data_IF_527444889647
#
_entry.id   IF_527444889647
#
_cell.length_a   1.000
_cell.length_b   1.000
_cell.length_c   1.000
_cell.angle_alpha   90.00
_cell.angle_beta   90.00
_cell.angle_gamma   90.00
#
_symmetry.space_group_name_H-M   'P 1'
#
loop_
_entity.id
_entity.type
_entity.pdbx_description
1 polymer ?
#
# COMPACT_ATOMS: atom_id res chain seq x y z
N UNK A 1 -18.15 -13.13 -5.31
CA UNK A 1 -17.48 -11.40 -4.80
C UNK A 1 -15.83 -11.18 -5.26
N UNK A 2 -15.66 -10.28 -5.27
CA UNK A 2 -14.28 -9.92 -4.86
C UNK A 2 -14.08 -9.31 -3.62
N UNK A 3 -13.04 -10.09 -2.62
CA UNK A 3 -12.78 -9.51 -0.96
C UNK A 3 -11.71 -8.67 -1.78
N UNK A 4 -11.52 -7.05 -0.66
CA UNK A 4 -10.65 -6.43 -0.74
C UNK A 4 -9.25 -6.35 0.29
N UNK A 5 -8.25 -6.29 0.03
CA UNK A 5 -7.59 -5.44 0.97
C UNK A 5 -6.50 -4.54 0.22
N UNK A 6 -7.24 -3.35 1.34
CA UNK A 6 -6.56 -2.26 0.82
C UNK A 6 -5.80 -1.15 1.49
N UNK A 7 -5.30 -0.22 1.58
CA UNK A 7 -4.49 0.65 1.80
C UNK A 7 -3.22 -0.17 2.56
N UNK A 8 -2.81 -0.93 1.75
CA UNK A 8 -1.62 -2.05 2.22
C UNK A 8 -1.59 -2.65 3.48
N UNK A 9 -2.99 -2.82 3.32
CA UNK A 9 -3.68 -4.39 4.63
C UNK A 9 -4.32 -3.43 5.61
N UNK A 10 -4.31 -1.99 5.66
CA UNK A 10 -5.40 -0.84 6.65
C UNK A 10 -6.52 -1.48 6.81
N UNK A 11 -6.88 -1.98 5.83
CA UNK A 11 -8.67 -2.23 5.58
C UNK A 11 -9.13 -3.69 4.44
N UNK A 12 -9.63 -4.54 5.61
CA UNK A 12 -10.24 -5.68 4.17
C UNK A 12 -11.29 -5.54 4.70
N UNK A 13 -11.92 -5.54 3.66
CA UNK A 13 -13.24 -5.67 3.10
C UNK A 13 -14.04 -6.70 2.24
N UNK A 14 -15.20 -7.52 2.31
CA UNK A 14 -15.85 -8.28 2.06
C UNK A 14 -16.63 -8.19 0.33
N UNK A 15 -16.61 -9.17 -0.49
CA UNK A 15 -17.60 -8.71 -1.76
C UNK A 15 -19.11 -8.28 -1.27
N UNK A 16 -19.26 -8.53 -0.26
CA UNK A 16 -20.99 -8.05 0.19
C UNK A 16 -20.62 -6.91 0.89
N UNK A 17 -20.00 -6.33 0.87
CA UNK A 17 -19.39 -5.33 2.02
C UNK A 17 -19.11 -5.34 3.48
N UNK A 18 -18.96 -6.39 3.73
CA UNK A 18 -18.73 -6.46 5.41
C UNK A 18 -17.46 -5.81 5.24
N UNK A 19 -17.12 -5.10 6.68
CA UNK A 19 -15.78 -4.94 7.02
C UNK A 19 -15.32 -5.80 8.05
N UNK A 20 -13.94 -6.71 7.95
CA UNK A 20 -13.51 -7.28 8.60
C UNK A 20 -12.46 -6.80 9.35
N UNK A 21 -11.39 -5.46 8.81
CA UNK A 21 -10.52 -5.45 9.46
C UNK A 21 -10.54 -3.84 9.37
N UNK A 22 -10.07 -2.93 9.83
CA UNK A 22 -9.92 -1.79 9.67
C UNK A 22 -8.84 -1.07 10.87
N UNK A 23 -7.53 -0.54 10.67
CA UNK A 23 -7.17 0.25 11.25
C UNK A 23 -6.82 1.85 10.81
N UNK A 24 -6.87 2.71 11.42
CA UNK A 24 -6.38 4.18 10.72
C UNK A 24 -5.18 4.46 11.36
N UNK A 25 -4.94 5.66 11.03
CA UNK A 25 -3.28 6.29 11.59
C UNK A 25 -3.75 7.20 12.74
N UNK A 26 -3.47 6.57 14.06
CA UNK A 26 -4.05 7.99 14.67
C UNK A 26 -3.75 9.12 14.54
N UNK A 27 -4.79 10.03 15.31
CA UNK A 27 -4.59 11.32 14.73
C UNK A 27 -3.33 12.78 15.37
N UNK A 28 -2.95 11.73 16.35
CA UNK A 28 -1.96 12.34 17.29
C UNK A 28 -0.73 12.02 16.12
N UNK A 29 -0.20 10.92 15.71
CA UNK A 29 0.79 10.33 14.53
C UNK A 29 0.24 11.17 13.37
N UNK A 30 -0.57 10.84 13.00
CA UNK A 30 -1.16 12.32 11.73
C UNK A 30 -0.12 13.30 11.58
N UNK A 31 -0.71 14.14 12.69
CA UNK A 31 -0.29 15.68 13.01
C UNK A 31 1.09 15.49 12.86
N UNK A 32 1.73 14.43 13.74
CA UNK A 32 3.15 14.44 13.40
C UNK A 32 3.85 13.80 11.76
N UNK A 33 2.85 13.31 11.50
CA UNK A 33 3.28 13.00 9.89
C UNK A 33 3.22 14.15 8.86
N UNK A 34 2.19 15.23 9.21
CA UNK A 34 1.82 16.15 8.55
C UNK A 34 3.27 17.43 8.88
N UNK A 35 3.36 17.10 10.14
CA UNK A 35 4.42 18.55 10.62
C UNK A 35 5.84 17.49 9.90
N UNK A 36 6.15 16.53 9.88
CA UNK A 36 7.67 16.12 9.10
C UNK A 36 7.63 16.46 7.73
N UNK A 37 6.44 15.81 6.88
CA UNK A 37 6.48 16.22 5.36
C UNK A 37 6.55 17.65 5.47
N UNK A 38 5.48 18.93 6.03
CA UNK A 38 6.15 20.13 5.90
C UNK A 38 7.84 20.41 6.06
N UNK A 39 8.10 19.65 6.98
CA UNK A 39 9.82 20.50 7.29
C UNK A 39 11.00 19.49 6.66
N UNK A 40 10.40 18.42 5.47
CA UNK A 40 11.48 17.82 4.92
C UNK A 40 11.56 18.43 3.60
N UNK A 41 13.02 18.55 2.95
CA UNK A 41 13.14 18.76 1.92
C UNK A 41 14.12 17.91 1.08
N UNK A 42 14.21 17.93 -0.42
CA UNK A 42 12.98 18.36 -0.99
C UNK A 42 11.46 17.73 -0.97
N UNK A 43 11.03 19.10 -1.40
CA UNK A 43 9.19 18.62 -1.03
C UNK A 43 9.01 17.51 -1.99
N UNK A 44 7.96 16.71 -1.52
CA UNK A 44 7.38 15.73 -2.40
C UNK A 44 6.86 16.18 -3.88
N UNK A 45 7.01 16.29 -5.18
CA UNK A 45 6.98 17.24 -6.00
C UNK A 45 5.96 16.74 -6.68
N UNK A 46 5.46 15.40 -6.92
CA UNK A 46 4.36 14.54 -7.21
C UNK A 46 3.38 14.48 -6.29
N UNK A 47 3.13 14.97 -5.33
CA UNK A 47 2.36 15.05 -4.43
C UNK A 47 2.49 14.33 -3.00
N UNK A 48 1.59 14.44 -2.46
CA UNK A 48 1.47 14.08 -0.85
C UNK A 48 -0.25 13.70 -0.88
N UNK A 49 -0.46 12.09 -0.41
CA UNK A 49 -2.49 12.04 -0.70
C UNK A 49 -2.57 11.06 1.17
N UNK A 50 -3.41 11.91 1.22
CA UNK A 50 -3.86 10.95 2.64
C UNK A 50 -5.16 10.52 2.00
N UNK A 51 -5.19 9.13 2.34
CA UNK A 51 -6.25 8.31 2.18
C UNK A 51 -7.00 7.80 2.67
N UNK A 52 -8.68 7.54 2.43
CA UNK A 52 -9.30 6.83 3.32
C UNK A 52 -9.82 5.58 2.43
N UNK A 53 -10.85 4.96 2.05
CA UNK A 53 -11.43 4.15 1.08
C UNK A 53 -11.66 5.00 0.07
N UNK A 54 -12.45 5.66 -0.35
CA UNK A 54 -12.92 6.27 -1.22
C UNK A 54 -12.48 8.30 -1.54
N UNK A 55 -11.76 8.83 -0.14
CA UNK A 55 -11.31 10.12 -0.31
C UNK A 55 -10.07 10.48 -0.13
N UNK A 56 -9.57 10.90 -1.16
CA UNK A 56 -8.09 11.73 -1.33
C UNK A 56 -8.13 12.78 -0.61
N UNK A 57 -7.86 13.07 0.69
CA UNK A 57 -7.36 14.44 1.25
C UNK A 57 -5.64 15.03 0.63
N UNK A 58 -5.72 15.84 0.62
CA UNK A 58 -4.50 16.86 -0.93
C UNK A 58 -4.29 17.93 0.24
N UNK A 59 -2.82 17.79 1.19
CA UNK A 59 -2.69 19.49 1.64
C UNK A 59 -2.79 20.46 0.68
N UNK A 60 -3.65 21.77 0.95
CA UNK A 60 -2.98 22.62 -0.02
C UNK A 60 -2.04 22.95 -0.75
N UNK A 61 -0.75 22.55 0.01
CA UNK A 61 0.55 22.99 -0.49
C UNK A 61 0.77 22.43 -1.53
N UNK A 62 0.67 20.79 -1.80
CA UNK A 62 0.68 19.99 -2.47
C UNK A 62 -0.57 20.23 -4.04
N UNK A 63 -1.28 20.64 -3.71
CA UNK A 63 -2.82 20.24 -4.82
C UNK A 63 -2.54 20.26 -6.25
N UNK A 64 -1.62 21.61 -6.13
CA UNK A 64 -1.00 21.59 -7.80
C UNK A 64 -0.18 21.10 -8.19
N UNK A 65 0.38 19.82 -7.54
CA UNK A 65 1.49 18.91 -7.49
C UNK A 65 1.27 17.44 -7.92
N UNK A 66 -0.10 16.81 -7.28
CA UNK A 66 -0.34 15.62 -7.57
C UNK A 66 -0.94 15.51 -8.46
N UNK A 67 -0.23 14.47 -9.05
CA UNK A 67 -0.42 14.26 -10.13
C UNK A 67 -2.47 13.53 -10.76
N UNK A 68 -3.10 13.64 -11.34
CA UNK A 68 -4.30 12.68 -12.12
C UNK A 68 -4.27 11.50 -11.67
N UNK A 69 -3.22 10.45 -11.95
CA UNK A 69 -2.81 9.16 -12.23
C UNK A 69 -2.62 8.61 -10.74
N UNK A 70 -2.69 9.46 -9.44
CA UNK A 70 -2.63 9.43 -7.92
C UNK A 70 -4.17 9.50 -7.62
N UNK A 71 -4.83 9.85 -8.61
CA UNK A 71 -5.84 10.66 -7.74
C UNK A 71 -7.56 9.49 -8.41
N UNK A 72 -7.24 8.83 -9.55
CA UNK A 72 -7.98 8.00 -10.18
C UNK A 72 -8.69 6.82 -9.77
N UNK A 73 -8.23 6.68 -8.02
CA UNK A 73 -8.77 5.44 -7.35
C UNK A 73 -9.68 6.22 -6.26
N UNK A 74 -10.35 7.04 -6.72
CA UNK A 74 -10.25 7.90 -5.36
C UNK A 74 -12.06 8.67 -5.72
N UNK A 75 -13.28 8.53 -5.05
CA UNK A 75 -14.08 9.03 -5.51
C UNK A 75 -14.56 10.46 -5.14
N UNK A 76 -13.77 10.85 -4.05
CA UNK A 76 -13.92 12.04 -3.09
C UNK A 76 -12.67 12.75 -3.60
N UNK A 77 -12.58 13.68 -2.92
CA UNK A 77 -10.90 14.37 -3.33
C UNK A 77 -11.26 15.82 -2.50
N UNK A 78 -10.81 16.20 -1.37
CA UNK A 78 -10.85 17.00 -0.03
C UNK A 78 -9.56 17.24 0.06
N UNK A 79 -9.19 19.01 -0.66
CA UNK A 79 -8.31 20.11 -0.05
C UNK A 79 -8.46 20.21 1.37
N UNK A 80 -7.45 20.18 2.27
CA UNK A 80 -6.89 20.75 4.18
C UNK A 80 -5.98 21.56 3.63
N UNK A 81 -6.04 22.35 4.77
CA UNK A 81 -4.84 23.05 5.22
C UNK A 81 -4.75 22.55 6.78
N UNK A 82 -5.24 22.29 7.53
CA UNK A 82 -4.89 21.89 9.39
C UNK A 82 -5.45 20.40 9.21
N UNK A 83 -5.00 19.33 9.98
CA UNK A 83 -5.44 18.15 10.39
C UNK A 83 -6.82 18.30 10.50
N UNK A 84 -7.81 19.34 11.35
CA UNK A 84 -8.84 19.28 12.06
C UNK A 84 -9.88 18.91 10.52
N UNK A 85 -9.58 19.68 9.67
CA UNK A 85 -9.92 19.32 8.13
C UNK A 85 -10.37 17.89 7.98
N UNK A 86 -9.74 16.95 7.99
CA UNK A 86 -9.98 15.78 7.99
C UNK A 86 -10.97 15.10 9.06
N UNK A 87 -11.99 14.70 8.22
CA UNK A 87 -13.19 14.22 8.77
C UNK A 87 -13.40 13.19 8.94
N UNK A 88 -12.42 12.29 8.42
CA UNK A 88 -12.57 10.53 8.27
C UNK A 88 -10.90 10.05 8.76
N UNK A 89 -11.19 8.33 9.24
CA UNK A 89 -9.70 8.09 9.19
C UNK A 89 -9.14 7.78 8.15
N UNK A 90 -8.27 8.17 8.42
CA UNK A 90 -6.51 7.87 7.27
C UNK A 90 -6.25 6.26 7.51
N UNK A 91 -6.06 5.98 6.78
CA UNK A 91 -5.36 4.66 6.80
C UNK A 91 -3.88 4.54 6.28
N UNK A 92 -3.55 5.59 5.03
CA UNK A 92 -2.36 5.57 4.33
C UNK A 92 -2.25 6.92 4.11
N UNK A 93 -0.82 6.89 4.43
CA UNK A 93 -0.33 8.68 3.48
C UNK A 93 0.62 8.23 2.47
N UNK A 94 0.41 8.21 1.45
CA UNK A 94 1.48 8.35 0.03
C UNK A 94 2.19 9.57 -0.29
N UNK A 95 3.01 9.52 -0.55
CA UNK A 95 3.97 11.17 -0.96
C UNK A 95 4.90 10.11 -1.97
N UNK A 96 5.31 11.21 -3.14
CA UNK A 96 5.86 10.83 -4.48
C UNK A 96 6.78 11.96 -4.57
N UNK A 97 7.92 11.40 -5.17
CA UNK A 97 9.12 12.34 -5.92
C UNK A 97 9.36 11.61 -7.36
N UNK A 98 9.85 12.92 -8.00
CA UNK A 98 10.06 12.01 -9.44
C UNK A 98 11.69 12.15 -9.52
N UNK A 99 12.40 12.39 -9.21
CA UNK A 99 13.97 12.31 -9.41
C UNK A 99 15.08 12.70 -7.95
N UNK A 100 14.15 11.78 -6.88
CA UNK A 100 14.53 12.19 -5.36
C UNK A 100 14.95 10.82 -4.97
N UNK A 101 15.92 10.40 -3.95
CA UNK A 101 16.19 9.02 -3.63
C UNK A 101 15.29 8.82 -2.49
N UNK A 102 13.93 8.56 -2.56
CA UNK A 102 12.77 8.35 -1.63
C UNK A 102 13.35 7.96 -0.38
N UNK A 103 14.30 6.78 -0.10
CA UNK A 103 15.05 6.33 1.04
C UNK A 103 15.70 7.47 1.95
N UNK A 104 15.86 8.28 1.54
CA UNK A 104 16.21 9.99 2.75
C UNK A 104 15.21 9.83 3.32
N UNK A 105 14.11 10.27 2.88
CA UNK A 105 12.50 10.40 4.22
C UNK A 105 12.21 9.11 4.15
N UNK A 106 12.34 7.96 3.73
CA UNK A 106 12.24 7.01 4.40
C UNK A 106 13.03 7.01 6.18
N UNK A 107 14.28 6.66 5.51
CA UNK A 107 15.24 7.11 6.95
C UNK A 107 14.57 8.12 8.10
N UNK A 108 14.48 9.07 7.70
CA UNK A 108 13.68 10.42 8.45
C UNK A 108 12.51 9.96 9.32
N UNK A 109 11.47 9.44 8.28
CA UNK A 109 10.20 8.87 8.98
C UNK A 109 10.78 7.88 9.51
N UNK A 110 11.35 7.16 9.72
CA UNK A 110 11.88 5.77 10.56
C UNK A 110 11.82 6.35 12.05
N UNK A 111 12.95 7.44 11.92
CA UNK A 111 13.61 8.32 12.86
C UNK A 111 12.67 8.93 13.24
N UNK A 112 12.01 9.62 12.97
CA UNK A 112 10.99 10.76 13.43
C UNK A 112 9.81 10.13 14.13
N UNK A 113 8.74 9.10 13.03
CA UNK A 113 7.83 8.32 14.27
C UNK A 113 7.84 7.27 14.21
N UNK A 114 9.45 6.87 14.51
CA UNK A 114 9.60 5.51 15.44
C UNK A 114 8.60 4.23 15.08
N UNK A 115 8.18 3.41 16.09
CA UNK A 115 7.21 2.14 16.30
C UNK A 115 5.87 2.40 16.40
N UNK A 116 5.64 4.04 16.11
CA UNK A 116 3.91 4.73 15.69
C UNK A 116 3.58 4.42 14.39
N UNK A 117 4.19 4.01 13.66
CA UNK A 117 3.98 3.72 12.02
C UNK A 117 4.73 2.65 11.21
N UNK A 118 4.21 1.90 10.08
CA UNK A 118 5.44 0.76 9.11
C UNK A 118 5.12 2.30 8.32
N UNK A 119 6.63 2.00 7.59
CA UNK A 119 6.62 3.02 6.55
C UNK A 119 7.11 2.37 5.37
N UNK A 120 7.10 2.18 4.44
CA UNK A 120 7.67 1.23 3.27
C UNK A 120 7.64 2.18 1.93
N UNK A 121 8.93 1.22 1.04
CA UNK A 121 9.11 2.33 -0.53
C UNK A 121 8.20 1.42 -1.23
N UNK A 122 7.35 1.64 -2.64
CA UNK A 122 6.86 0.74 -3.04
C UNK A 122 7.42 0.61 -4.28
N UNK A 123 8.99 1.37 -4.72
CA UNK A 123 9.51 0.85 -5.65
C UNK A 123 9.49 1.71 -6.90
N UNK A 124 8.68 3.05 -6.94
CA UNK A 124 8.11 3.52 -7.98
C UNK A 124 8.52 5.22 -7.06
N UNK A 125 9.76 5.38 -6.80
CA UNK A 125 10.04 6.66 -5.99
C UNK A 125 8.60 7.43 -5.43
N UNK A 126 7.66 6.22 -4.27
CA UNK A 126 7.14 6.74 -3.48
C UNK A 126 7.20 5.80 -2.20
N UNK A 127 6.78 6.61 -0.90
CA UNK A 127 6.87 5.92 0.39
C UNK A 127 5.20 6.26 0.72
N UNK A 128 5.30 5.15 1.20
CA UNK A 128 4.09 4.83 2.00
C UNK A 128 4.24 4.95 3.47
N UNK A 129 3.03 5.61 4.39
CA UNK A 129 2.82 5.48 5.95
C UNK A 129 1.72 4.85 6.07
N UNK A 130 1.77 3.92 6.68
CA UNK A 130 0.45 3.20 7.60
C UNK A 130 0.67 3.16 8.76
N UNK A 131 -0.34 2.08 9.74
CA UNK A 131 -0.58 2.17 11.09
C UNK A 131 0.84 1.58 11.60
N UNK A 132 1.42 1.41 12.51
CA UNK A 132 2.50 0.18 13.05
C UNK A 132 1.18 -1.12 13.11
N UNK A 133 2.69 -1.81 12.68
CA UNK A 133 1.92 -3.48 12.57
C UNK A 133 0.61 -3.62 11.55
N UNK A 134 0.41 -2.81 10.46
CA UNK A 134 -0.05 -2.97 9.29
C UNK A 134 1.07 -3.55 8.04
N UNK A 135 0.41 -3.97 7.25
CA UNK A 135 1.33 -4.36 5.91
C UNK A 135 0.01 -5.63 5.24
N UNK A 136 0.47 -5.47 3.77
CA UNK A 136 -0.25 -6.56 3.26
C UNK A 136 -0.41 -8.15 3.28
N UNK A 137 0.70 -8.51 4.42
CA UNK A 137 0.32 -9.53 4.62
C UNK A 137 -1.06 -9.89 5.81
N UNK A 138 -0.46 -8.55 7.10
CA UNK A 138 -1.66 -8.59 7.78
C UNK A 138 -3.04 -8.83 7.57
N UNK A 139 -3.18 -7.74 6.57
CA UNK A 139 -4.62 -7.73 5.59
C UNK A 139 -4.91 -9.27 4.88
N UNK A 140 -4.00 -10.18 4.40
CA UNK A 140 -4.37 -11.05 3.46
C UNK A 140 -4.88 -12.07 4.56
N UNK A 141 -3.92 -12.17 5.75
CA UNK A 141 -4.18 -13.55 6.95
C UNK A 141 -5.02 -12.88 7.43
N UNK A 142 -6.75 -11.99 7.21
CA UNK A 142 -7.59 -11.03 8.04
C UNK A 142 -8.24 -12.17 7.15
N UNK A 143 -8.32 -12.00 5.36
CA UNK A 143 -9.28 -12.58 4.80
C UNK A 143 -9.06 -13.75 4.86
N UNK A 144 -7.78 -14.65 4.85
CA UNK A 144 -7.81 -15.88 4.80
C UNK A 144 -8.19 -16.44 6.00
N UNK A 145 -8.18 -16.20 6.80
CA UNK A 145 -8.93 -17.00 8.28
C UNK A 145 -10.20 -16.89 8.26
N UNK A 146 -10.87 -15.45 7.54
CA UNK A 146 -12.18 -15.57 7.44
C UNK A 146 -12.89 -16.24 6.53
N UNK A 147 -12.04 -16.33 5.62
CA UNK A 147 -12.33 -17.55 4.39
C UNK A 147 -12.43 -19.18 5.02
N UNK A 148 -11.27 -19.43 5.79
CA UNK A 148 -10.87 -20.90 6.13
C UNK A 148 -9.55 -21.35 5.44
N UNK A 149 -8.93 -20.42 4.85
CA UNK A 149 -7.79 -20.92 3.90
C UNK A 149 -6.35 -20.74 4.91
N UNK A 150 -5.97 -21.25 5.08
CA UNK A 150 -4.21 -21.39 5.76
C UNK A 150 -3.29 -20.90 4.77
N UNK A 151 -2.59 -19.97 4.88
CA UNK A 151 -1.36 -19.04 4.13
C UNK A 151 -0.67 -19.95 3.14
N UNK A 152 -0.43 -20.99 3.61
CA UNK A 152 0.36 -22.16 3.19
C UNK A 152 0.11 -22.52 1.57
N UNK A 153 -1.61 -22.51 1.31
CA UNK A 153 -2.07 -22.48 0.36
C UNK A 153 -2.24 -21.22 -0.73
N UNK A 154 -2.36 -20.10 -0.05
CA UNK A 154 -2.79 -19.23 -1.10
C UNK A 154 -1.32 -18.38 -1.64
N UNK A 155 -1.50 -18.61 -2.91
CA UNK A 155 -0.81 -17.80 -4.23
C UNK A 155 -0.88 -16.07 -4.30
N UNK A 156 0.32 -15.46 -4.12
CA UNK A 156 0.14 -14.19 -4.27
C UNK A 156 1.44 -13.59 -5.30
N UNK A 157 1.13 -12.37 -5.82
CA UNK A 157 1.67 -11.84 -6.64
C UNK A 157 2.36 -9.91 -6.35
N UNK A 158 3.44 -9.83 -6.33
CA UNK A 158 3.92 -8.72 -6.27
C UNK A 158 5.56 -8.10 -6.88
N UNK A 159 5.47 -6.74 -6.51
CA UNK A 159 6.69 -6.56 -7.25
C UNK A 159 7.11 -5.06 -6.88
N UNK A 160 7.06 -4.70 -5.18
CA UNK A 160 7.36 -3.47 -4.45
C UNK A 160 7.79 -3.90 -3.04
N UNK A 161 8.52 -2.75 -2.61
CA UNK A 161 9.14 -3.18 -1.08
C UNK A 161 7.62 -3.39 0.03
N UNK A 162 7.17 -3.00 -0.29
CA UNK A 162 5.53 -3.04 0.30
C UNK A 162 4.64 -4.67 -0.08
N UNK A 163 5.07 -5.77 -0.89
CA UNK A 163 5.04 -7.01 -1.15
C UNK A 163 5.29 -7.63 -0.22
N UNK A 164 6.39 -7.27 -0.11
CA UNK A 164 8.13 -8.59 0.45
C UNK A 164 7.54 -9.49 2.11
N UNK A 165 6.56 -8.49 3.10
CA UNK A 165 5.69 -9.14 4.03
C UNK A 165 4.86 -10.09 3.52
N UNK A 166 4.16 -9.70 2.57
CA UNK A 166 3.05 -10.69 2.37
C UNK A 166 3.60 -11.91 1.13
N UNK A 167 4.81 -11.63 0.51
CA UNK A 167 5.22 -12.67 -0.38
C UNK A 167 6.13 -13.82 0.53
N UNK A 168 6.39 -13.51 1.43
CA UNK A 168 7.19 -14.36 2.46
C UNK A 168 6.27 -14.99 3.63
N UNK A 169 4.77 -14.68 3.42
CA UNK A 169 4.10 -15.45 4.37
C UNK A 169 3.05 -16.28 3.47
N UNK A 170 2.74 -16.52 2.31
CA UNK A 170 1.96 -17.14 1.42
C UNK A 170 2.93 -18.31 1.20
N UNK A 171 2.17 -19.46 0.84
CA UNK A 171 2.85 -20.77 0.45
C UNK A 171 3.41 -20.63 -1.23
N UNK A 172 2.91 -19.67 -1.94
CA UNK A 172 2.98 -19.97 -3.91
C UNK A 172 3.33 -18.56 -4.00
N UNK A 173 4.46 -17.22 -3.41
CA UNK A 173 4.72 -16.42 -3.35
C UNK A 173 5.48 -15.85 -5.13
N UNK A 174 4.73 -15.34 -6.03
CA UNK A 174 5.22 -14.89 -7.32
C UNK A 174 5.40 -13.35 -7.41
N UNK A 175 6.90 -13.15 -7.99
CA UNK A 175 7.37 -11.76 -8.39
C UNK A 175 7.41 -11.66 -9.78
N UNK A 176 6.89 -10.45 -9.82
CA UNK A 176 6.78 -10.13 -11.07
C UNK A 176 8.07 -9.59 -11.99
N UNK A 177 8.38 -9.67 -13.39
CA UNK A 177 9.37 -9.30 -13.93
C UNK A 177 9.28 -7.95 -13.95
N UNK A 178 11.24 -7.69 -14.05
CA UNK A 178 11.82 -6.30 -13.30
C UNK A 178 11.71 -5.92 -12.02
N UNK A 179 10.91 -6.30 -11.32
CA UNK A 179 11.31 -5.92 -9.85
C UNK A 179 12.87 -6.45 -9.55
N UNK A 180 12.97 -5.25 -8.51
CA UNK A 180 14.28 -5.13 -7.43
C UNK A 180 14.49 -6.04 -6.26
N UNK A 181 13.29 -6.70 -5.82
CA UNK A 181 13.21 -7.74 -5.00
C UNK A 181 13.76 -8.86 -4.73
N UNK A 182 14.48 -9.68 -3.65
CA UNK A 182 15.70 -10.37 -4.04
C UNK A 182 14.62 -11.82 -2.61
N UNK A 183 14.94 -12.43 -3.47
CA UNK A 183 14.52 -13.34 -2.45
C UNK A 183 14.22 -15.06 -2.74
N UNK A 184 13.79 -16.20 -2.31
CA UNK A 184 13.06 -17.37 -2.64
C UNK A 184 11.16 -17.33 -2.97
N UNK A 185 11.66 -16.49 -4.23
CA UNK A 185 10.01 -16.00 -4.76
C UNK A 185 9.90 -16.97 -6.28
N UNK A 186 8.57 -17.24 -6.20
CA UNK A 186 8.53 -18.10 -7.68
C UNK A 186 8.59 -16.89 -8.84
N UNK A 187 8.76 -17.17 -10.06
CA UNK A 187 8.65 -15.89 -11.29
C UNK A 187 7.69 -16.19 -12.26
N UNK A 188 6.85 -15.01 -12.11
CA UNK A 188 5.61 -15.13 -13.14
C UNK A 188 6.64 -14.95 -13.98
N UNK A 189 5.01 -15.98 -15.45
CA UNK A 189 5.44 -16.51 -16.87
C UNK A 189 5.98 -15.29 -17.60
N UNK A 190 5.29 -13.99 -17.65
CA UNK A 190 5.30 -12.82 -18.49
C UNK A 190 5.04 -11.78 -17.62
N UNK A 191 5.37 -10.47 -17.70
CA UNK A 191 4.94 -9.29 -17.34
C UNK A 191 3.88 -9.00 -17.77
N UNK A 192 3.31 -7.73 -16.76
CA UNK A 192 1.25 -7.28 -16.68
C UNK A 192 1.19 -6.76 -18.32
N UNK A 193 1.90 -6.44 -18.76
CA UNK A 193 1.63 -5.63 -20.00
C UNK A 193 1.06 -7.52 -21.09
N UNK A 194 1.49 -8.46 -21.26
CA UNK A 194 1.64 -9.61 -21.40
C UNK A 194 0.44 -10.81 -20.41
N UNK A 195 -0.05 -10.39 -19.98
CA UNK A 195 -1.15 -11.06 -18.62
C UNK A 195 -0.04 -12.03 -17.90
N UNK A 196 0.61 -11.68 -17.27
CA UNK A 196 1.61 -12.70 -16.55
C UNK A 196 0.55 -12.91 -15.52
N UNK A 197 0.20 -12.15 -14.61
CA UNK A 197 -0.46 -12.65 -13.68
C UNK A 197 -1.66 -14.04 -13.85
N UNK A 198 -2.64 -13.87 -14.84
CA UNK A 198 -3.59 -15.09 -15.34
C UNK A 198 -2.83 -16.00 -15.71
N UNK A 199 -1.82 -15.50 -16.82
CA UNK A 199 -1.47 -16.97 -17.18
C UNK A 199 -0.86 -17.68 -16.07
N UNK A 200 -0.18 -17.49 -15.57
CA UNK A 200 0.10 -18.37 -14.24
C UNK A 200 -0.67 -18.58 -13.77
N UNK A 201 -1.68 -17.83 -12.93
CA UNK A 201 -2.70 -18.52 -12.32
C UNK A 201 -3.13 -19.94 -13.43
N UNK A 202 -3.46 -19.48 -14.47
CA UNK A 202 -4.42 -20.48 -15.92
C UNK A 202 -3.46 -22.19 -15.48
N UNK A 203 -1.71 -22.17 -15.30
CA UNK A 203 -0.84 -22.96 -15.24
C UNK A 203 -0.84 -23.75 -14.22
N UNK A 204 -0.95 -23.16 -13.11
CA UNK A 204 -1.66 -23.73 -11.82
C UNK A 204 -2.40 -24.58 -11.61
N UNK A 205 -3.97 -23.88 -12.11
CA UNK A 205 -5.13 -24.53 -12.46
C UNK A 205 -4.38 -25.78 -13.30
N UNK A 206 -4.05 -25.66 -14.28
CA UNK A 206 -3.89 -27.19 -14.93
C UNK A 206 -2.70 -27.94 -14.51
N UNK A 207 -2.22 -27.97 -13.44
CA UNK A 207 -0.99 -28.84 -13.29
C UNK A 207 -2.10 -29.71 -11.63
N UNK A 208 -3.24 -28.88 -11.48
CA UNK A 208 -3.86 -29.57 -10.22
C UNK A 208 -4.70 -30.37 -10.67
N UNK A 209 -5.49 -30.30 -11.81
CA UNK A 209 -6.01 -31.07 -12.96
C UNK A 209 -5.48 -32.35 -13.19
N UNK A 210 -3.91 -32.58 -13.38
CA UNK A 210 -3.66 -33.68 -13.92
C UNK A 210 -3.27 -34.65 -13.12
#
# INVERSE_FOLDING_TARGET
>A
GINFVSNNGARVVTGDGQVLYERAIPRATLAQIITLIANFEPKPDQGVVYSTDDTAYIPRAFANVVMDKHLKYFQHIVIFDDVADIAEPIFKVTMNWRDFDELQFYTAAKQALGHAVHVTETGTGAIDIVPAGVNKAVGLQVLADHLGIEMAHVAAFGDGGNDVEMLTHVGYPFIMPKTTLVGDFLPVVADNNHDGVSRTILQLLAKNDA
#
